data_IF_238587787024
#
_entry.id   IF_238587787024
#
_cell.length_a   1.000
_cell.length_b   1.000
_cell.length_c   1.000
_cell.angle_alpha   90.00
_cell.angle_beta   90.00
_cell.angle_gamma   90.00
#
_symmetry.space_group_name_H-M   'P 1'
#
loop_
_entity.id
_entity.type
_entity.pdbx_description
1 polymer ?
#
# COMPACT_ATOMS: atom_id res chain seq x y z
N UNK A 1 6.13 -10.77 15.65
CA UNK A 1 6.39 -11.74 14.18
C UNK A 1 5.58 -11.43 13.28
N UNK A 2 6.23 -10.83 11.86
CA UNK A 2 5.37 -10.25 10.55
C UNK A 2 4.47 -11.89 10.18
N UNK A 3 3.60 -11.02 9.75
CA UNK A 3 2.84 -12.41 9.23
C UNK A 3 3.30 -12.51 7.98
N UNK A 4 3.05 -13.65 7.47
CA UNK A 4 4.17 -14.32 6.01
C UNK A 4 3.60 -13.55 5.01
N UNK A 5 2.27 -12.82 5.36
CA UNK A 5 1.70 -11.77 3.88
C UNK A 5 2.83 -10.62 4.25
N UNK A 6 3.17 -10.45 5.04
CA UNK A 6 3.74 -8.68 5.31
C UNK A 6 4.98 -9.13 4.80
N UNK A 7 6.18 -10.23 5.04
CA UNK A 7 7.33 -10.95 4.21
C UNK A 7 7.31 -10.56 2.95
N UNK A 8 5.95 -11.63 2.46
CA UNK A 8 5.97 -11.30 1.03
C UNK A 8 5.35 -10.34 0.15
N UNK A 9 5.39 -9.11 1.13
CA UNK A 9 4.57 -7.65 0.75
C UNK A 9 5.68 -7.08 0.99
N UNK A 10 6.99 -6.83 1.08
CA UNK A 10 7.88 -6.55 1.73
C UNK A 10 8.97 -7.32 0.14
N UNK A 11 8.86 -8.37 0.31
CA UNK A 11 9.97 -9.18 -0.99
C UNK A 11 9.34 -9.10 -2.27
N UNK A 12 8.30 -8.88 -2.53
CA UNK A 12 7.38 -8.40 -3.83
C UNK A 12 7.39 -7.06 -4.33
N UNK A 13 7.38 -5.71 -3.38
CA UNK A 13 8.10 -4.68 -3.17
C UNK A 13 9.53 -4.17 -3.69
N UNK A 14 10.07 -5.26 -2.87
CA UNK A 14 11.68 -4.81 -2.70
C UNK A 14 12.46 -6.01 -3.45
N UNK A 15 13.29 -5.36 -4.27
CA UNK A 15 13.83 -6.09 -5.47
C UNK A 15 14.83 -7.15 -4.86
N UNK A 16 14.52 -7.37 -3.69
CA UNK A 16 15.93 -8.33 -2.76
C UNK A 16 17.59 -7.66 -3.14
N UNK A 17 16.93 -5.97 -3.31
CA UNK A 17 18.34 -4.77 -3.55
C UNK A 17 17.98 -4.01 -2.13
N UNK A 18 18.76 -3.27 -1.60
CA UNK A 18 18.56 -2.47 -0.32
C UNK A 18 20.31 -1.64 -0.69
N UNK A 19 20.06 0.07 -0.84
CA UNK A 19 20.62 0.84 -0.92
C UNK A 19 21.48 1.66 0.36
N UNK A 20 22.42 1.21 0.76
CA UNK A 20 22.38 1.88 2.30
C UNK A 20 23.55 3.12 1.94
N UNK A 21 23.11 3.91 2.90
CA UNK A 21 24.28 5.35 2.48
C UNK A 21 24.57 5.57 4.34
N UNK A 22 25.83 6.61 4.22
CA UNK A 22 26.76 6.36 5.61
C UNK A 22 26.63 7.98 5.40
N UNK A 23 25.72 8.56 6.58
CA UNK A 23 25.42 10.17 6.69
C UNK A 23 26.35 10.87 7.59
N UNK A 24 26.80 11.75 7.15
CA UNK A 24 27.91 12.69 7.82
C UNK A 24 26.68 13.72 8.04
N UNK A 25 27.01 14.50 9.15
CA UNK A 25 26.55 16.02 9.98
C UNK A 25 27.29 16.77 9.29
N UNK A 26 26.69 17.78 7.93
CA UNK A 26 26.94 19.14 7.28
C UNK A 26 26.65 19.85 7.90
N UNK A 27 25.70 20.37 8.71
CA UNK A 27 25.38 21.33 9.81
C UNK A 27 24.81 20.74 10.92
N UNK A 28 24.09 21.81 11.85
CA UNK A 28 23.28 21.50 13.02
C UNK A 28 21.93 20.45 12.52
N UNK A 29 21.47 20.63 11.33
CA UNK A 29 19.68 19.85 10.81
C UNK A 29 20.18 19.13 10.12
N UNK A 30 21.61 19.12 8.70
CA UNK A 30 21.66 18.46 7.62
C UNK A 30 22.82 17.47 7.41
N UNK A 31 22.13 16.31 7.20
CA UNK A 31 22.93 15.16 6.69
C UNK A 31 23.20 15.19 5.27
N UNK A 32 24.46 14.86 5.14
CA UNK A 32 24.66 14.23 3.57
C UNK A 32 24.98 12.78 3.35
N UNK A 33 24.78 12.30 2.88
CA UNK A 33 25.42 10.61 2.24
C UNK A 33 26.79 11.04 2.05
N UNK A 34 27.83 10.06 2.50
CA UNK A 34 29.35 10.32 2.60
C UNK A 34 29.56 9.46 1.58
N UNK A 35 29.07 8.18 1.81
CA UNK A 35 29.43 6.68 1.29
C UNK A 35 27.85 5.65 1.05
N UNK A 36 28.18 5.01 0.15
CA UNK A 36 26.84 4.36 -0.52
C UNK A 36 26.87 3.10 -0.98
N UNK A 37 26.61 1.81 -0.74
CA UNK A 37 26.76 0.40 -1.08
C UNK A 37 25.29 -0.07 -1.61
N UNK A 38 25.55 -0.16 -2.48
CA UNK A 38 23.98 -1.28 -2.88
C UNK A 38 24.66 -2.99 -2.40
N UNK A 39 23.30 -3.47 -1.87
CA UNK A 39 23.36 -4.97 -1.74
C UNK A 39 21.99 -5.85 -2.19
N UNK A 40 22.70 -6.99 -2.90
CA UNK A 40 21.95 -7.51 -3.91
C UNK A 40 21.81 -8.98 -3.44
N UNK A 41 22.85 -9.38 -2.20
CA UNK A 41 23.04 -10.61 -1.81
C UNK A 41 21.87 -10.92 -0.82
N UNK A 42 21.65 -12.15 -1.75
CA UNK A 42 19.97 -12.41 -0.67
C UNK A 42 20.41 -12.54 1.07
N UNK A 43 21.39 -13.64 1.13
CA UNK A 43 21.42 -14.14 2.76
C UNK A 43 21.63 -12.46 3.91
N UNK A 44 22.49 -11.77 3.23
CA UNK A 44 22.97 -10.08 3.36
C UNK A 44 21.84 -9.13 3.48
N UNK A 45 21.00 -9.21 2.31
CA UNK A 45 19.59 -8.65 2.21
C UNK A 45 18.65 -9.10 3.15
N UNK A 46 18.21 -9.89 3.87
CA UNK A 46 17.58 -10.85 4.95
C UNK A 46 18.01 -9.94 5.95
N UNK A 47 19.32 -10.25 6.32
CA UNK A 47 19.96 -9.75 7.80
C UNK A 47 19.46 -7.95 7.73
N UNK A 48 19.91 -7.34 6.70
CA UNK A 48 19.92 -5.73 6.28
C UNK A 48 18.37 -5.96 6.98
N UNK A 49 17.53 -6.45 6.22
CA UNK A 49 15.80 -6.09 6.11
C UNK A 49 15.26 -6.11 7.65
N UNK A 50 15.42 -7.66 8.19
CA UNK A 50 15.43 -7.97 9.78
C UNK A 50 15.91 -6.67 10.78
N UNK A 51 17.44 -6.54 10.48
CA UNK A 51 17.85 -5.39 11.68
C UNK A 51 16.92 -3.74 11.39
N UNK A 52 16.78 -3.74 9.58
CA UNK A 52 15.93 -2.33 9.63
C UNK A 52 14.72 -2.19 10.51
N UNK A 53 13.81 -3.43 10.21
CA UNK A 53 12.66 -3.61 10.73
C UNK A 53 12.91 -3.47 12.29
N UNK A 54 13.96 -3.67 12.97
CA UNK A 54 14.20 -3.78 14.57
C UNK A 54 14.59 -2.57 14.93
N UNK A 55 15.70 -1.85 14.27
CA UNK A 55 16.18 -0.55 14.75
C UNK A 55 15.87 0.15 13.47
N UNK A 56 14.87 0.17 12.48
CA UNK A 56 15.16 1.37 11.60
C UNK A 56 14.19 2.61 12.20
N UNK A 57 14.45 3.97 12.22
CA UNK A 57 13.68 5.06 12.83
C UNK A 57 12.89 5.72 11.37
N UNK A 58 11.99 5.96 11.74
CA UNK A 58 11.45 6.96 10.55
C UNK A 58 11.40 6.16 9.42
N UNK A 59 10.67 5.32 9.07
CA UNK A 59 10.46 4.46 7.69
C UNK A 59 9.42 5.16 7.19
N UNK A 60 9.66 6.26 5.68
CA UNK A 60 9.16 7.01 5.08
C UNK A 60 9.73 7.40 3.74
N UNK A 61 9.02 7.34 2.51
CA UNK A 61 9.43 7.83 1.51
C UNK A 61 10.20 9.23 1.49
N UNK A 62 11.61 8.56 1.32
CA UNK A 62 12.33 9.70 0.89
C UNK A 62 12.69 10.47 -0.37
N UNK A 63 13.36 9.24 -1.00
CA UNK A 63 13.74 9.49 -2.70
C UNK A 63 13.16 8.64 -3.73
N UNK A 64 12.77 9.41 -4.70
CA UNK A 64 12.43 9.06 -5.81
C UNK A 64 13.60 9.23 -7.52
N UNK A 65 13.53 8.15 -8.17
CA UNK A 65 13.91 8.11 -9.01
C UNK A 65 12.89 7.74 -10.11
N UNK A 66 13.20 7.76 -11.39
CA UNK A 66 12.82 7.68 -12.72
C UNK A 66 11.82 6.11 -12.48
N UNK A 67 12.67 5.13 -11.69
CA UNK A 67 11.92 4.01 -11.87
C UNK A 67 11.68 3.36 -10.54
N UNK A 68 11.92 3.92 -9.22
CA UNK A 68 11.61 4.06 -7.87
C UNK A 68 11.30 4.78 -6.91
N UNK A 69 10.52 4.64 -5.69
CA UNK A 69 9.93 5.29 -5.30
C UNK A 69 11.08 4.64 -3.44
N UNK A 70 11.58 5.19 -3.38
CA UNK A 70 12.44 4.42 -1.60
C UNK A 70 11.70 4.42 -0.74
N UNK A 71 11.45 3.29 -0.13
CA UNK A 71 11.13 3.78 1.56
C UNK A 71 12.40 3.44 2.19
N UNK A 72 12.84 4.81 3.02
CA UNK A 72 14.04 5.08 3.62
C UNK A 72 14.07 4.82 4.91
N UNK A 73 14.49 4.23 5.91
CA UNK A 73 14.71 4.42 7.23
C UNK A 73 16.16 5.17 7.81
N UNK A 74 15.73 5.44 9.33
CA UNK A 74 16.97 5.95 9.91
C UNK A 74 17.93 4.85 10.76
N UNK A 75 19.20 4.88 10.63
CA UNK A 75 19.99 4.18 12.12
C UNK A 75 20.37 4.62 12.36
N UNK A 76 20.17 5.46 13.68
CA UNK A 76 21.31 6.58 14.12
C UNK A 76 22.53 5.70 15.63
N UNK A 77 21.98 4.82 15.56
CA UNK A 77 23.16 3.39 16.46
C UNK A 77 23.83 2.98 15.62
N UNK A 78 25.04 3.98 15.10
CA UNK A 78 25.96 3.38 14.56
C UNK A 78 26.87 2.54 15.29
N UNK A 79 26.97 2.66 16.57
CA UNK A 79 27.92 1.50 16.94
C UNK A 79 27.47 0.21 16.78
N UNK A 80 26.25 -0.12 17.12
CA UNK A 80 25.34 -1.06 16.72
C UNK A 80 25.20 -1.67 15.56
N UNK A 81 25.37 -0.82 15.07
CA UNK A 81 25.52 -1.20 12.99
C UNK A 81 26.82 -1.65 12.99
N UNK A 82 27.73 -1.00 13.08
CA UNK A 82 28.83 -1.64 13.24
C UNK A 82 29.22 -2.47 13.19
N UNK A 83 28.92 -3.01 14.84
CA UNK A 83 29.28 -4.56 15.43
C UNK A 83 28.45 -5.77 14.61
N UNK A 84 27.43 -5.24 14.11
CA UNK A 84 26.68 -6.27 13.39
C UNK A 84 27.16 -6.68 11.98
N UNK A 85 27.78 -5.56 11.48
CA UNK A 85 28.19 -5.97 9.96
C UNK A 85 29.70 -5.26 9.00
N UNK A 86 30.22 -4.70 10.30
CA UNK A 86 31.39 -4.28 9.84
C UNK A 86 32.66 -5.42 9.17
N UNK A 87 31.83 -6.75 9.40
CA UNK A 87 32.75 -8.29 8.74
C UNK A 87 31.96 -8.24 7.17
N UNK A 88 31.33 -7.48 7.02
CA UNK A 88 30.46 -7.73 5.84
C UNK A 88 31.41 -6.83 4.86
N UNK A 89 32.36 -7.84 3.81
CA UNK A 89 33.33 -7.06 2.74
C UNK A 89 32.70 -5.78 1.93
N UNK A 90 31.60 -6.10 1.19
CA UNK A 90 30.73 -4.89 0.59
C UNK A 90 30.41 -4.01 1.62
N UNK A 91 29.98 -4.07 2.46
CA UNK A 91 29.46 -2.62 3.40
C UNK A 91 30.84 -2.25 4.08
N UNK A 92 32.12 -2.44 4.13
CA UNK A 92 33.30 -1.84 4.43
C UNK A 92 33.78 -0.45 3.72
N UNK A 93 32.66 -0.23 2.96
CA UNK A 93 32.87 1.53 2.14
C UNK A 93 32.05 2.96 3.36
N UNK A 94 31.28 2.06 3.75
CA UNK A 94 30.26 2.98 4.52
C UNK A 94 30.77 2.64 6.08
N UNK A 95 31.91 2.05 6.33
CA UNK A 95 32.55 2.32 8.16
C UNK A 95 33.93 2.80 7.60
N UNK A 96 34.75 2.67 6.25
CA UNK A 96 35.90 3.94 6.17
C UNK A 96 35.26 4.65 4.98
N UNK A 97 35.14 5.87 5.26
CA UNK A 97 35.15 6.79 4.32
C UNK A 97 35.67 7.99 5.07
N UNK A 98 36.95 8.91 3.95
CA UNK A 98 37.31 9.93 4.31
C UNK A 98 36.86 11.33 4.63
N UNK A 99 35.21 11.12 4.88
CA UNK A 99 34.35 11.95 4.62
C UNK A 99 34.20 12.58 6.16
N UNK A 100 34.19 12.01 7.20
CA UNK A 100 34.17 12.81 8.70
C UNK A 100 32.87 11.57 9.22
N UNK A 101 32.40 11.87 10.77
CA UNK A 101 31.87 10.93 11.71
C UNK A 101 30.51 10.57 11.00
N UNK A 102 30.51 9.08 10.51
CA UNK A 102 29.07 8.82 10.47
C UNK A 102 28.10 9.09 11.57
N UNK A 103 27.17 9.77 11.19
CA UNK A 103 26.24 10.07 12.31
C UNK A 103 25.00 9.01 12.31
N UNK A 104 24.44 8.31 10.78
CA UNK A 104 23.65 7.94 10.64
C UNK A 104 23.60 6.63 9.62
N UNK A 105 23.05 5.69 9.71
CA UNK A 105 23.39 4.75 7.70
C UNK A 105 21.68 5.15 7.49
N UNK A 106 21.32 5.42 6.50
CA UNK A 106 20.01 5.36 5.88
C UNK A 106 20.20 4.33 5.12
N UNK A 107 18.84 3.56 5.20
CA UNK A 107 18.87 2.27 4.29
C UNK A 107 17.56 2.48 3.47
N UNK A 108 17.64 2.49 2.31
CA UNK A 108 16.33 2.64 1.36
C UNK A 108 16.15 1.62 0.54
N UNK A 109 15.06 1.50 0.78
CA UNK A 109 14.41 -0.08 -0.40
C UNK A 109 13.76 0.47 -1.62
N UNK A 110 14.36 0.22 -2.52
CA UNK A 110 13.25 0.50 -3.93
C UNK A 110 12.28 0.22 -3.60
N UNK A 111 10.94 0.90 -3.54
CA UNK A 111 9.61 0.72 -3.87
C UNK A 111 9.53 0.49 -5.79
N UNK A 112 9.22 -0.48 -6.10
CA UNK A 112 8.87 -0.34 -7.75
C UNK A 112 7.90 1.11 -8.00
N UNK A 113 7.80 1.98 -7.85
CA UNK A 113 6.92 3.05 -8.89
C UNK A 113 6.59 2.41 -9.63
N UNK A 114 5.37 1.58 -10.04
CA UNK A 114 4.91 1.40 -11.16
C UNK A 114 4.21 2.49 -11.50
N UNK A 115 4.61 3.41 -13.02
CA UNK A 115 3.88 4.10 -13.51
C UNK A 115 2.69 3.12 -14.27
N UNK A 116 3.00 1.74 -14.54
CA UNK A 116 2.28 1.12 -14.83
C UNK A 116 1.02 0.89 -14.17
N UNK A 117 1.39 0.65 -12.77
CA UNK A 117 0.14 0.74 -11.86
C UNK A 117 -0.83 1.59 -11.77
N UNK A 118 -0.39 3.25 -11.80
CA UNK A 118 -0.75 4.27 -11.56
C UNK A 118 -1.47 4.31 -13.18
N UNK A 119 -1.29 4.33 -14.13
CA UNK A 119 -2.28 3.65 -15.67
C UNK A 119 -3.33 2.77 -15.51
N UNK A 120 -2.86 1.42 -14.94
CA UNK A 120 -3.86 0.50 -14.73
C UNK A 120 -4.80 0.69 -13.64
N UNK A 121 -4.75 1.31 -12.73
CA UNK A 121 -5.91 2.07 -11.46
C UNK A 121 -6.15 2.98 -12.26
N UNK A 122 -5.84 3.98 -13.36
CA UNK A 122 -6.85 5.22 -14.03
C UNK A 122 -7.88 4.20 -14.63
N UNK A 123 -7.53 3.48 -15.97
CA UNK A 123 -8.16 2.78 -16.53
C UNK A 123 -8.78 1.78 -15.50
N UNK A 124 -8.50 1.08 -14.85
CA UNK A 124 -9.78 0.69 -13.89
C UNK A 124 -10.74 0.96 -13.49
N UNK A 125 -10.27 2.52 -13.06
CA UNK A 125 -11.53 3.61 -12.58
C UNK A 125 -12.37 3.78 -13.60
N UNK A 126 -11.85 4.17 -14.73
CA UNK A 126 -12.24 4.53 -16.08
C UNK A 126 -13.45 2.85 -16.04
N UNK A 127 -13.30 2.29 -16.40
CA UNK A 127 -14.02 1.17 -17.22
C UNK A 127 -15.10 0.98 -15.92
N UNK A 128 -14.75 0.55 -14.55
CA UNK A 128 -16.04 0.50 -13.45
C UNK A 128 -16.60 1.80 -13.27
N UNK A 129 -16.47 3.41 -13.81
CA UNK A 129 -16.96 4.53 -13.82
C UNK A 129 -18.14 4.46 -15.49
N UNK A 130 -17.66 3.66 -16.27
CA UNK A 130 -18.86 3.05 -17.58
C UNK A 130 -19.32 2.30 -16.78
N UNK A 131 -19.36 1.30 -16.10
CA UNK A 131 -20.32 0.37 -15.65
C UNK A 131 -21.14 0.92 -14.76
N UNK A 132 -20.39 1.32 -13.94
CA UNK A 132 -21.42 1.53 -12.59
C UNK A 132 -22.88 2.67 -12.96
N UNK A 133 -22.98 3.24 -14.54
CA UNK A 133 -23.74 4.11 -14.97
C UNK A 133 -24.77 3.10 -15.92
N UNK A 134 -24.25 2.21 -16.06
CA UNK A 134 -25.18 0.67 -16.53
C UNK A 134 -25.99 0.46 -15.80
N UNK A 135 -25.72 0.36 -14.41
CA UNK A 135 -26.50 0.07 -13.50
C UNK A 135 -28.09 0.34 -12.94
N UNK A 136 -28.76 -0.74 -12.69
CA UNK A 136 -30.30 0.26 -12.28
C UNK A 136 -30.31 1.06 -11.21
N UNK A 137 -30.90 1.63 -10.73
CA UNK A 137 -31.67 2.07 -9.82
C UNK A 137 -31.81 1.28 -7.84
N UNK A 138 -32.43 0.40 -8.84
CA UNK A 138 -32.49 -0.46 -7.70
C UNK A 138 -31.58 -1.14 -7.09
N UNK A 139 -30.89 -2.08 -7.79
CA UNK A 139 -29.93 -2.38 -7.74
C UNK A 139 -28.83 -0.98 -6.99
N UNK A 140 -28.31 -0.19 -7.45
CA UNK A 140 -27.67 0.87 -6.81
C UNK A 140 -27.89 1.44 -5.62
N UNK A 141 -29.45 1.44 -5.29
CA UNK A 141 -29.84 2.06 -4.17
C UNK A 141 -29.34 0.69 -3.10
N UNK A 142 -29.70 -0.24 -3.36
CA UNK A 142 -29.39 -1.73 -2.62
C UNK A 142 -27.43 -1.39 -2.54
N UNK A 143 -26.47 -1.13 -3.06
CA UNK A 143 -25.12 -1.18 -2.52
C UNK A 143 -24.86 0.32 -1.71
N UNK A 144 -25.79 1.39 -1.74
CA UNK A 144 -25.51 2.21 -1.06
C UNK A 144 -26.23 2.05 0.89
N UNK A 145 -27.05 1.63 0.36
CA UNK A 145 -27.68 0.70 2.08
C UNK A 145 -26.66 -0.10 2.45
N UNK A 146 -26.43 -0.83 1.95
CA UNK A 146 -25.26 -1.92 2.31
C UNK A 146 -23.99 -0.96 2.71
N UNK A 147 -23.66 -0.22 2.22
CA UNK A 147 -22.55 0.58 2.43
C UNK A 147 -22.91 1.09 4.12
N UNK A 148 -23.61 2.06 4.20
CA UNK A 148 -24.15 2.81 5.45
C UNK A 148 -23.91 1.34 6.62
N UNK A 149 -24.52 0.38 6.54
CA UNK A 149 -24.63 -0.86 7.59
C UNK A 149 -23.28 -1.18 7.50
N UNK A 150 -22.78 -1.41 6.93
CA UNK A 150 -21.79 -1.80 7.30
C UNK A 150 -20.03 -1.11 7.66
N UNK A 151 -20.42 0.20 7.45
CA UNK A 151 -19.80 1.46 8.02
C UNK A 151 -20.12 1.88 9.13
N UNK A 152 -21.12 1.23 9.75
CA UNK A 152 -21.63 1.95 10.92
C UNK A 152 -21.16 0.84 12.13
N UNK A 153 -20.47 0.39 11.66
CA UNK A 153 -20.04 -0.38 12.96
C UNK A 153 -18.78 0.20 13.50
N UNK A 154 -18.27 1.04 13.42
CA UNK A 154 -17.32 1.71 14.18
C UNK A 154 -18.01 3.19 14.99
N UNK A 155 -17.21 3.46 16.07
CA UNK A 155 -17.20 4.32 16.81
C UNK A 155 -16.54 5.59 16.55
N UNK A 156 -17.41 6.69 16.70
CA UNK A 156 -16.68 7.90 15.86
C UNK A 156 -16.77 9.51 16.92
N UNK A 157 -15.87 10.17 16.89
CA UNK A 157 -15.89 11.35 17.64
C UNK A 157 -15.84 12.99 16.89
N UNK A 158 -17.22 13.37 17.46
CA UNK A 158 -17.36 15.01 16.94
C UNK A 158 -16.29 15.63 17.07
N UNK A 159 -15.74 15.94 16.01
CA UNK A 159 -14.46 17.12 16.37
C UNK A 159 -15.13 18.56 16.45
N UNK A 160 -16.07 18.45 16.77
CA UNK A 160 -16.35 19.98 17.42
C UNK A 160 -17.03 20.04 19.48
N UNK A 161 -17.83 18.97 19.36
CA UNK A 161 -18.06 18.53 20.67
C UNK A 161 -17.45 17.85 21.17
N UNK A 162 -16.15 17.14 20.94
CA UNK A 162 -15.46 15.93 21.23
C UNK A 162 -16.41 14.38 21.77
N UNK A 163 -17.83 14.67 21.60
CA UNK A 163 -18.92 13.10 22.09
C UNK A 163 -18.27 12.66 21.16
N UNK A 164 -18.25 11.62 21.76
CA UNK A 164 -18.66 9.88 21.02
C UNK A 164 -19.98 10.09 19.85
N UNK A 165 -19.38 9.95 18.35
CA UNK A 165 -20.73 9.47 17.81
C UNK A 165 -21.45 8.10 17.89
N UNK A 166 -22.26 8.13 18.56
CA UNK A 166 -22.31 6.59 18.50
C UNK A 166 -23.18 6.05 17.46
N UNK A 167 -23.14 4.88 16.46
CA UNK A 167 -24.10 4.65 15.29
C UNK A 167 -25.60 4.67 15.21
N UNK A 168 -26.57 5.05 16.29
CA UNK A 168 -27.73 4.99 16.79
C UNK A 168 -27.90 6.49 16.60
N UNK A 169 -27.21 7.30 16.83
CA UNK A 169 -27.20 8.67 17.11
C UNK A 169 -27.25 9.41 15.46
N UNK A 170 -26.91 8.62 14.68
CA UNK A 170 -27.01 9.20 13.13
C UNK A 170 -28.03 8.33 12.43
N UNK A 171 -28.90 9.61 11.82
CA UNK A 171 -30.27 8.82 10.87
C UNK A 171 -30.08 8.15 9.50
N UNK A 172 -30.18 6.97 9.62
CA UNK A 172 -29.90 5.69 7.83
C UNK A 172 -29.99 6.85 6.98
N UNK A 173 -31.09 7.17 7.00
CA UNK A 173 -31.96 8.39 5.85
C UNK A 173 -31.50 9.49 5.47
N UNK A 174 -31.29 9.95 6.47
CA UNK A 174 -29.73 11.45 6.26
C UNK A 174 -28.75 11.05 5.39
N UNK A 175 -28.15 9.96 6.00
CA UNK A 175 -26.73 9.16 5.61
C UNK A 175 -26.82 9.08 4.04
N UNK A 176 -28.09 8.20 3.77
CA UNK A 176 -28.40 7.38 2.86
C UNK A 176 -28.72 9.12 1.87
N UNK A 177 -29.07 9.94 1.99
CA UNK A 177 -29.49 11.04 1.42
C UNK A 177 -28.10 11.97 1.29
N UNK A 178 -27.07 12.01 2.21
CA UNK A 178 -25.44 12.47 1.45
C UNK A 178 -24.91 11.74 0.75
N UNK A 179 -24.93 9.77 1.04
CA UNK A 179 -24.18 9.02 -0.36
C UNK A 179 -25.13 9.42 -1.51
N UNK A 180 -25.95 9.27 -1.90
CA UNK A 180 -26.71 9.10 -2.91
C UNK A 180 -26.55 10.90 -3.57
N UNK A 181 -25.90 12.06 -2.28
CA UNK A 181 -26.01 12.79 -3.34
C UNK A 181 -24.36 13.40 -4.29
N UNK A 182 -23.58 12.23 -3.75
CA UNK A 182 -22.33 11.96 -4.71
C UNK A 182 -22.83 11.60 -5.57
N UNK A 183 -22.19 11.95 -7.24
CA UNK A 183 -21.98 11.03 -8.37
C UNK A 183 -21.92 9.64 -8.28
N UNK A 184 -22.53 8.55 -8.55
CA UNK A 184 -21.85 7.21 -8.71
C UNK A 184 -20.66 7.26 -9.01
N UNK A 185 -19.61 8.07 -10.07
CA UNK A 185 -18.68 8.19 -10.28
C UNK A 185 -17.92 8.59 -9.47
N UNK A 186 -18.08 9.30 -8.99
CA UNK A 186 -17.16 9.88 -7.48
C UNK A 186 -17.45 8.99 -6.35
N UNK A 187 -18.27 8.62 -6.33
CA UNK A 187 -18.30 7.18 -5.20
C UNK A 187 -17.30 5.88 -5.74
N UNK A 188 -17.43 5.56 -6.77
CA UNK A 188 -16.30 4.60 -7.09
C UNK A 188 -14.70 5.01 -7.03
N UNK A 189 -14.52 6.60 -7.11
CA UNK A 189 -13.23 6.75 -6.40
C UNK A 189 -12.44 6.29 -5.26
N UNK A 190 -13.54 6.96 -4.66
CA UNK A 190 -13.61 7.27 -3.50
C UNK A 190 -13.07 5.52 -2.64
N UNK A 191 -13.85 5.00 -3.24
CA UNK A 191 -13.73 2.88 -2.77
C UNK A 191 -12.89 1.85 -3.68
N UNK A 192 -12.06 2.74 -4.15
CA UNK A 192 -10.53 2.24 -5.19
C UNK A 192 -9.69 1.99 -4.23
N UNK A 193 -9.49 0.87 -4.02
CA UNK A 193 -8.19 0.45 -2.98
C UNK A 193 -7.27 -0.56 -3.78
N UNK A 194 -6.04 -0.85 -3.32
CA UNK A 194 -4.90 -1.90 -4.23
C UNK A 194 -4.68 -2.60 -3.17
N UNK A 195 -4.00 -3.52 -3.13
CA UNK A 195 -3.86 -5.17 -2.02
C UNK A 195 -2.70 -6.12 -3.23
N UNK A 196 -2.45 -6.95 -2.38
CA UNK A 196 -1.54 -8.16 -3.24
C UNK A 196 -2.76 -9.29 -2.42
N UNK A 197 -3.04 -9.92 -3.66
CA UNK A 197 -4.02 -11.33 -3.45
C UNK A 197 -3.49 -12.55 -4.21
N UNK A 198 -3.25 -13.70 -3.21
CA UNK A 198 -2.85 -14.87 -3.45
C UNK A 198 -3.65 -15.38 -4.57
N UNK A 199 -4.04 -16.33 -5.83
CA UNK A 199 -4.37 -16.90 -6.51
C UNK A 199 -6.11 -17.80 -6.00
N UNK A 200 -5.77 -18.33 -4.81
CA UNK A 200 -6.43 -18.63 -4.46
C UNK A 200 -7.81 -17.99 -3.79
N UNK A 201 -7.81 -17.04 -3.33
CA UNK A 201 -8.83 -15.93 -3.38
C UNK A 201 -9.44 -15.24 -3.93
N UNK A 202 -8.38 -14.74 -5.23
CA UNK A 202 -9.23 -14.26 -6.01
C UNK A 202 -9.96 -15.32 -7.42
N UNK A 203 -9.41 -16.49 -7.66
CA UNK A 203 -10.05 -17.62 -8.16
C UNK A 203 -11.49 -17.79 -7.36
N UNK A 204 -11.59 -17.54 -6.42
CA UNK A 204 -12.91 -18.05 -5.71
C UNK A 204 -13.93 -16.40 -5.64
N UNK A 205 -13.31 -15.31 -6.19
CA UNK A 205 -14.36 -14.43 -6.72
C UNK A 205 -14.26 -14.10 -7.99
N UNK A 206 -13.71 -15.08 -9.23
CA UNK A 206 -14.02 -15.24 -10.13
C UNK A 206 -15.16 -15.59 -10.66
N UNK A 207 -15.42 -16.98 -9.58
CA UNK A 207 -16.58 -17.58 -9.62
C UNK A 207 -17.86 -17.13 -9.81
N UNK A 208 -18.58 -15.85 -9.22
CA UNK A 208 -19.41 -15.35 -9.30
C UNK A 208 -19.81 -13.80 -9.56
N UNK A 209 -18.14 -13.78 -10.66
CA UNK A 209 -18.08 -12.22 -11.07
C UNK A 209 -18.26 -12.61 -12.88
N UNK A 210 -18.41 -11.45 -13.11
CA UNK A 210 -18.54 -11.38 -14.74
C UNK A 210 -17.37 -10.41 -15.49
N UNK A 211 -16.64 -10.32 -16.15
CA UNK A 211 -15.85 -9.84 -17.16
C UNK A 211 -16.37 -8.64 -17.63
N UNK A 212 -16.13 -7.28 -17.17
CA UNK A 212 -16.59 -5.80 -17.96
C UNK A 212 -15.49 -5.37 -18.34
N UNK A 213 -14.38 -5.79 -18.48
CA UNK A 213 -13.43 -4.86 -19.33
C UNK A 213 -12.06 -5.80 -19.34
N UNK A 214 -11.07 -5.10 -19.89
CA UNK A 214 -9.44 -5.56 -20.22
C UNK A 214 -8.73 -4.40 -19.82
N UNK A 215 -7.20 -4.46 -19.13
CA UNK A 215 -6.48 -4.07 -19.36
C UNK A 215 -5.30 -4.49 -19.17
N UNK A 216 -4.48 -4.29 -20.23
CA UNK A 216 -3.05 -5.04 -21.05
C UNK A 216 -3.05 -6.52 -20.36
N UNK A 217 -4.22 -7.00 -20.78
CA UNK A 217 -4.41 -8.57 -20.82
C UNK A 217 -4.86 -9.19 -19.50
N UNK A 218 -5.20 -8.13 -18.86
CA UNK A 218 -5.28 -8.42 -17.19
C UNK A 218 -7.79 -8.09 -16.96
N UNK A 219 -7.96 -8.98 -16.81
CA UNK A 219 -9.45 -8.66 -16.82
C UNK A 219 -10.40 -8.40 -15.68
N UNK A 220 -11.03 -7.32 -15.93
CA UNK A 220 -11.92 -6.53 -15.05
C UNK A 220 -12.78 -6.84 -15.00
N UNK A 221 -13.62 -7.52 -13.59
CA UNK A 221 -14.87 -8.35 -13.32
C UNK A 221 -15.66 -7.51 -12.46
N UNK A 222 -16.93 -7.58 -12.69
CA UNK A 222 -17.73 -7.28 -11.60
C UNK A 222 -18.24 -8.29 -10.90
N UNK A 223 -18.73 -8.45 -9.64
CA UNK A 223 -19.88 -8.94 -9.01
C UNK A 223 -20.93 -8.15 -8.70
N UNK A 224 -22.25 -9.11 -8.88
CA UNK A 224 -23.33 -8.44 -8.46
C UNK A 224 -23.70 -7.98 -6.73
N UNK A 225 -22.64 -8.20 -6.19
CA UNK A 225 -22.94 -7.86 -4.77
C UNK A 225 -21.88 -6.50 -4.63
N UNK A 226 -21.74 -5.58 -5.64
CA UNK A 226 -21.28 -4.33 -5.49
C UNK A 226 -19.97 -4.11 -5.17
N UNK A 227 -19.21 -5.17 -6.10
CA UNK A 227 -17.98 -5.49 -5.81
C UNK A 227 -17.15 -5.49 -7.28
N UNK A 228 -15.76 -4.88 -7.22
CA UNK A 228 -15.20 -4.62 -8.55
C UNK A 228 -13.69 -5.41 -8.28
N UNK A 229 -13.37 -5.82 -9.56
CA UNK A 229 -11.59 -6.41 -9.30
C UNK A 229 -10.46 -6.17 -10.39
N UNK A 230 -9.78 -6.41 -10.51
CA UNK A 230 -8.60 -6.35 -11.59
C UNK A 230 -7.55 -6.71 -10.44
N UNK A 231 -6.86 -8.08 -11.65
CA UNK A 231 -5.65 -8.59 -10.49
C UNK A 231 -4.32 -9.06 -11.78
N UNK A 232 -3.70 -9.16 -11.58
CA UNK A 232 -2.40 -9.05 -11.91
C UNK A 232 -1.56 -10.73 -11.59
N UNK A 233 -1.70 -11.01 -12.38
CA UNK A 233 -1.22 -12.86 -11.86
C UNK A 233 0.24 -12.93 -11.39
N UNK A 234 1.07 -12.31 -12.41
CA UNK A 234 2.03 -12.14 -12.03
C UNK A 234 2.72 -11.51 -10.84
N UNK A 235 2.86 -10.22 -10.83
CA UNK A 235 2.75 -9.31 -9.55
C UNK A 235 1.71 -9.78 -8.42
N UNK A 236 1.05 -10.24 -8.21
CA UNK A 236 -0.35 -10.35 -7.50
C UNK A 236 -0.95 -9.15 -6.90
N UNK A 237 -0.72 -8.11 -7.82
CA UNK A 237 -1.01 -6.76 -7.25
C UNK A 237 -2.84 -6.62 -7.67
N UNK A 238 -3.50 -6.85 -6.64
CA UNK A 238 -4.62 -6.39 -6.79
C UNK A 238 -5.45 -5.38 -7.06
N UNK A 239 -6.46 -4.58 -7.72
CA UNK A 239 -7.17 -3.16 -7.28
C UNK A 239 -8.26 -3.68 -7.11
N UNK A 240 -9.23 -2.99 -6.20
CA UNK A 240 -10.36 -3.76 -6.17
C UNK A 240 -11.04 -2.38 -5.44
N UNK A 241 -12.70 -2.44 -5.85
CA UNK A 241 -13.39 -1.35 -5.69
C UNK A 241 -14.80 -1.76 -4.69
N UNK A 242 -14.71 -1.64 -3.89
CA UNK A 242 -16.45 -2.09 -2.85
C UNK A 242 -17.12 -1.56 -2.89
N UNK A 243 -18.19 -0.86 -3.76
CA UNK A 243 -19.83 -0.46 -3.22
C UNK A 243 -20.38 -0.60 -2.04
N UNK A 244 -20.25 -1.55 -1.50
CA UNK A 244 -21.21 -2.32 -0.25
C UNK A 244 -20.16 -1.55 1.29
N UNK A 245 -19.23 -1.39 1.10
CA UNK A 245 -18.19 -0.76 2.44
C UNK A 245 -17.35 -2.16 3.04
N UNK A 246 -18.05 -3.29 2.67
CA UNK A 246 -17.23 -4.73 3.41
C UNK A 246 -16.03 -4.53 3.08
N UNK A 247 -14.75 -4.58 3.80
CA UNK A 247 -13.50 -4.63 3.06
C UNK A 247 -12.59 -6.07 3.37
N UNK A 248 -13.78 -7.23 3.66
CA UNK A 248 -13.43 -8.67 3.98
C UNK A 248 -14.52 -9.46 2.91
N UNK A 249 -13.82 -10.12 2.12
CA UNK A 249 -14.78 -10.99 1.10
C UNK A 249 -14.77 -12.37 0.99
N UNK A 250 -13.85 -12.89 1.88
CA UNK A 250 -14.39 -13.95 2.81
C UNK A 250 -15.44 -14.49 2.90
N UNK A 251 -16.75 -13.37 3.17
CA UNK A 251 -17.94 -13.03 3.31
C UNK A 251 -18.79 -13.98 2.27
N UNK A 252 -18.15 -13.67 1.37
CA UNK A 252 -19.19 -13.93 -0.10
C UNK A 252 -18.77 -14.96 -0.57
N UNK A 253 -18.32 -16.35 -0.31
CA UNK A 253 -17.48 -17.66 -0.31
C UNK A 253 -18.33 -18.10 0.34
#
# INVERSE_FOLDING_TARGET
MIAEYDKERLSNRIRGEVHISADIRVSDFITEGAAYVTVTESSLYERICQYAFQYGEDLQGMFKNEKYEYMSCFVRDVAAFRTEFEKEEILKPLFSHDKGETVAFVISFPEMYNHHEEFVRNEFIKIIQNHVMTLDDNLWHHFMKEMIKNTRTGTGINLITGEPIYPEDIDPEEELAMLLAFSRKTLVRMNVSDSFQSDSYVNQLIIQARKIGEINNQDVWFNIHGFYFCWNVSTKFFLVCCLTGRQNLSLFI
#
